data_IF_986815606321
#
_entry.id   IF_986815606321
#
_cell.length_a   1.000
_cell.length_b   1.000
_cell.length_c   1.000
_cell.angle_alpha   90.00
_cell.angle_beta   90.00
_cell.angle_gamma   90.00
#
_symmetry.space_group_name_H-M   'P 1'
#
loop_
_entity.id
_entity.type
_entity.pdbx_description
1 polymer ?
#
# COMPACT_ATOMS: atom_id res chain seq x y z
N UNK A 1 9.75 19.99 2.41
CA UNK A 1 10.01 20.28 0.78
C UNK A 1 9.42 19.20 0.05
N UNK A 2 8.68 19.42 -0.93
CA UNK A 2 8.54 18.71 -1.78
C UNK A 2 9.62 18.54 -2.80
N UNK A 3 9.43 16.95 -3.22
CA UNK A 3 10.39 16.65 -4.01
C UNK A 3 10.48 16.87 -5.25
N UNK A 4 11.42 18.01 -5.91
CA UNK A 4 11.04 18.04 -7.27
C UNK A 4 11.64 17.14 -8.27
N UNK A 5 10.63 16.68 -9.09
CA UNK A 5 11.22 15.72 -10.11
C UNK A 5 11.66 16.73 -11.44
N UNK A 6 12.92 16.53 -11.66
CA UNK A 6 13.29 17.03 -13.25
C UNK A 6 12.88 15.96 -14.19
N UNK A 7 12.73 16.30 -15.24
CA UNK A 7 12.82 15.54 -16.45
C UNK A 7 14.20 15.37 -17.34
N UNK A 8 14.60 14.03 -17.81
CA UNK A 8 15.85 14.34 -18.21
C UNK A 8 15.49 13.62 -19.77
N UNK A 9 14.95 12.47 -20.01
CA UNK A 9 14.65 11.69 -21.38
C UNK A 9 13.43 10.81 -21.34
N UNK A 10 12.62 10.43 -22.36
CA UNK A 10 11.73 9.48 -22.41
C UNK A 10 11.81 8.75 -23.45
N UNK A 11 11.50 8.18 -23.75
CA UNK A 11 11.40 6.83 -25.17
C UNK A 11 10.38 5.97 -24.81
N UNK A 12 9.65 5.70 -26.29
CA UNK A 12 8.14 5.77 -26.10
C UNK A 12 8.45 4.39 -27.81
N UNK A 13 7.98 3.15 -27.45
CA UNK A 13 7.59 2.32 -28.37
C UNK A 13 6.77 1.75 -28.53
N UNK A 14 6.05 1.29 -29.58
CA UNK A 14 5.03 0.76 -30.36
C UNK A 14 5.17 -0.37 -30.94
N UNK A 15 4.38 -1.40 -31.21
CA UNK A 15 4.86 -2.76 -32.04
C UNK A 15 3.34 -3.66 -31.95
N UNK A 16 3.04 -4.27 -32.99
CA UNK A 16 1.89 -5.19 -32.53
C UNK A 16 1.44 -6.04 -31.59
N UNK A 17 2.29 -6.15 -31.10
CA UNK A 17 2.06 -7.66 -29.64
C UNK A 17 2.72 -6.83 -28.57
N UNK A 18 3.42 -5.48 -28.25
CA UNK A 18 3.23 -4.99 -27.46
C UNK A 18 3.56 -3.28 -27.52
N UNK A 19 4.06 -2.62 -26.15
CA UNK A 19 4.01 -0.91 -26.19
C UNK A 19 4.94 -1.22 -24.94
N UNK A 20 5.98 0.05 -24.93
CA UNK A 20 7.06 -0.01 -23.98
C UNK A 20 7.11 1.52 -23.82
N UNK A 21 6.78 1.93 -22.86
CA UNK A 21 7.61 3.35 -22.00
C UNK A 21 8.84 3.36 -21.31
N UNK A 22 9.78 3.84 -21.27
CA UNK A 22 10.92 4.36 -20.59
C UNK A 22 10.57 5.78 -20.03
N UNK A 23 11.19 6.44 -18.49
CA UNK A 23 11.45 7.65 -18.53
C UNK A 23 12.13 7.64 -17.77
N UNK A 24 13.13 8.58 -18.08
CA UNK A 24 14.25 8.56 -17.21
C UNK A 24 13.99 10.35 -16.16
N UNK A 25 14.27 10.51 -14.81
CA UNK A 25 14.36 11.84 -14.61
C UNK A 25 15.14 11.92 -12.78
N UNK A 26 15.11 12.94 -12.20
CA UNK A 26 15.79 13.39 -11.29
C UNK A 26 14.67 13.54 -9.92
N UNK A 27 14.99 12.58 -8.84
CA UNK A 27 13.76 12.94 -7.86
C UNK A 27 15.24 13.10 -6.40
N UNK A 28 15.09 14.20 -5.62
CA UNK A 28 16.19 14.00 -4.61
C UNK A 28 16.96 14.02 -4.68
N UNK A 29 18.22 14.32 -6.20
CA UNK A 29 19.22 14.70 -6.62
C UNK A 29 19.93 12.97 -6.99
N UNK A 30 19.20 11.88 -7.10
CA UNK A 30 19.31 10.96 -7.36
C UNK A 30 18.41 10.71 -8.67
N UNK A 31 19.15 9.74 -10.38
CA UNK A 31 18.60 9.56 -10.99
C UNK A 31 18.01 8.58 -11.16
N UNK A 32 16.47 8.06 -11.26
CA UNK A 32 15.80 7.14 -11.34
C UNK A 32 15.04 7.24 -12.69
N UNK A 33 14.63 5.61 -13.10
CA UNK A 33 14.09 5.50 -14.19
C UNK A 33 12.76 4.41 -13.84
N UNK A 34 11.49 4.63 -14.39
CA UNK A 34 10.84 4.43 -14.89
C UNK A 34 10.42 3.34 -16.13
N UNK A 35 10.43 2.46 -15.93
CA UNK A 35 10.04 1.08 -17.10
C UNK A 35 8.95 0.38 -17.02
N UNK A 36 7.68 0.44 -18.14
CA UNK A 36 6.96 0.11 -18.13
C UNK A 36 6.34 -0.54 -19.54
N UNK A 37 6.04 -2.29 -19.58
CA UNK A 37 5.85 -2.65 -20.70
C UNK A 37 4.70 -3.26 -20.80
N UNK A 38 3.76 -3.12 -21.98
CA UNK A 38 2.26 -3.54 -21.71
C UNK A 38 2.38 -4.92 -23.30
N UNK A 39 2.10 -6.26 -22.81
CA UNK A 39 2.34 -7.13 -24.08
C UNK A 39 1.12 -7.68 -24.43
N UNK A 40 0.78 -8.36 -25.08
CA UNK A 40 -0.65 -9.04 -25.34
C UNK A 40 -0.39 -9.71 -24.29
N UNK A 41 0.28 -10.99 -23.56
CA UNK A 41 -0.43 -11.95 -22.23
C UNK A 41 0.01 -11.20 -21.03
N UNK A 42 -0.94 -11.47 -20.60
CA UNK A 42 -0.67 -10.77 -18.50
C UNK A 42 0.33 -10.87 -18.03
N UNK A 43 0.78 -12.17 -18.30
CA UNK A 43 2.21 -12.19 -17.17
C UNK A 43 3.69 -11.68 -17.57
N UNK A 44 3.60 -10.98 -18.96
CA UNK A 44 4.64 -10.57 -19.09
C UNK A 44 4.73 -8.96 -19.18
N UNK A 45 3.65 -8.54 -18.96
CA UNK A 45 3.73 -6.86 -18.29
C UNK A 45 4.60 -6.67 -17.00
N UNK A 46 5.24 -5.75 -17.56
CA UNK A 46 6.49 -5.26 -16.20
C UNK A 46 5.94 -3.71 -16.03
N UNK A 47 5.88 -3.19 -15.00
CA UNK A 47 5.72 -1.79 -14.22
C UNK A 47 6.60 -1.48 -13.45
N UNK A 48 7.88 -0.95 -13.48
CA UNK A 48 8.88 -0.76 -12.37
C UNK A 48 9.44 0.72 -12.56
N UNK A 49 10.01 0.89 -10.81
CA UNK A 49 11.02 1.78 -10.97
C UNK A 49 12.44 1.65 -10.63
N UNK A 50 13.62 1.98 -10.76
CA UNK A 50 14.53 1.97 -10.71
C UNK A 50 15.26 3.35 -10.10
N UNK A 51 16.16 3.25 -8.97
CA UNK A 51 16.90 3.97 -8.54
C UNK A 51 18.30 3.50 -8.82
N UNK A 52 19.64 4.90 -9.43
CA UNK A 52 21.15 4.59 -9.54
C UNK A 52 21.51 4.62 -8.15
N UNK A 53 22.51 3.95 -8.01
CA UNK A 53 23.16 3.63 -6.77
C UNK A 53 24.12 4.12 -7.39
N UNK A 54 25.53 4.44 -5.64
CA UNK A 54 26.92 5.22 -6.34
C UNK A 54 27.72 4.01 -7.23
N UNK A 55 27.79 3.18 -7.32
CA UNK A 55 28.42 2.11 -8.22
C UNK A 55 27.38 2.52 -9.48
N UNK A 56 26.51 2.77 -9.91
CA UNK A 56 26.10 3.27 -11.20
C UNK A 56 25.38 1.90 -11.24
N UNK A 57 24.62 0.73 -10.91
CA UNK A 57 23.63 -0.15 -10.44
C UNK A 57 22.02 0.35 -10.46
N UNK A 58 21.75 0.06 -10.99
CA UNK A 58 20.01 0.29 -11.31
C UNK A 58 19.00 -0.77 -10.21
N UNK A 59 18.83 0.11 -9.13
CA UNK A 59 17.73 -1.10 -7.88
C UNK A 59 16.84 -0.53 -8.01
N UNK A 60 15.51 -1.85 -7.76
CA UNK A 60 14.44 -1.76 -7.85
C UNK A 60 13.60 -1.27 -6.66
N UNK A 61 12.70 -0.13 -6.91
CA UNK A 61 12.09 0.64 -5.28
C UNK A 61 10.85 0.48 -5.76
N UNK A 62 10.91 0.60 -7.03
CA UNK A 62 9.04 0.67 -6.92
C UNK A 62 8.65 -0.44 -7.80
N UNK A 63 7.33 -1.65 -7.78
CA UNK A 63 6.84 -2.70 -8.66
C UNK A 63 5.43 -2.53 -8.74
N UNK A 64 4.52 -2.63 -9.72
CA UNK A 64 3.21 -2.24 -9.70
C UNK A 64 2.55 -3.42 -10.33
N UNK A 65 1.79 -4.49 -10.03
CA UNK A 65 1.23 -5.40 -10.28
C UNK A 65 0.68 -4.94 -11.74
N UNK A 66 0.74 -5.95 -12.91
CA UNK A 66 -0.33 -5.56 -14.05
C UNK A 66 -1.78 -5.36 -13.84
N UNK A 67 -2.28 -6.28 -12.97
CA UNK A 67 -4.09 -6.39 -12.69
C UNK A 67 -3.81 -4.69 -12.15
N UNK A 68 -3.24 -4.13 -11.95
CA UNK A 68 -3.45 -2.58 -11.43
C UNK A 68 -3.87 -1.34 -12.91
N UNK A 69 -3.24 -1.65 -13.83
CA UNK A 69 -2.82 -0.60 -14.78
C UNK A 69 -3.52 -1.08 -16.42
N UNK A 70 -3.72 -2.62 -16.35
CA UNK A 70 -3.82 -3.83 -17.45
C UNK A 70 -5.17 -3.51 -17.82
N UNK A 71 -6.53 -2.72 -17.00
CA UNK A 71 -7.64 -2.83 -18.07
C UNK A 71 -8.26 -1.30 -18.18
N UNK A 72 -7.03 -0.41 -17.88
CA UNK A 72 -7.08 0.79 -18.04
C UNK A 72 -6.26 1.23 -19.64
N UNK A 73 -5.24 0.75 -19.66
CA UNK A 73 -4.69 0.33 -20.94
C UNK A 73 -5.22 -0.83 -22.11
N UNK A 74 -5.14 0.17 -23.56
CA UNK A 74 -5.09 -0.88 -24.43
C UNK A 74 -4.67 -2.22 -24.83
N UNK A 75 -5.36 -2.60 -25.43
CA UNK A 75 -4.64 -3.75 -26.16
C UNK A 75 -3.20 -3.46 -27.23
N UNK A 76 -2.21 -4.08 -26.72
CA UNK A 76 -0.90 -3.60 -28.41
C UNK A 76 -1.42 -3.26 -29.31
N UNK A 77 -0.59 -2.63 -30.18
CA UNK A 77 -1.21 -2.49 -31.68
C UNK A 77 0.22 -0.97 -31.79
N UNK A 78 0.49 -1.72 -33.21
CA UNK A 78 1.62 -0.11 -33.55
C UNK A 78 1.20 1.14 -33.82
N UNK A 79 -0.12 1.25 -33.71
CA UNK A 79 -0.84 3.00 -33.48
C UNK A 79 -1.01 3.39 -32.43
N UNK A 80 -0.40 2.59 -31.41
CA UNK A 80 -0.56 3.01 -29.80
C UNK A 80 0.62 4.11 -29.38
N UNK A 81 -0.08 5.41 -29.12
CA UNK A 81 0.75 6.26 -28.63
C UNK A 81 1.38 5.55 -27.30
N UNK A 82 2.63 5.21 -27.26
CA UNK A 82 2.78 4.78 -25.54
C UNK A 82 3.42 5.37 -24.97
N UNK A 83 3.46 6.54 -25.00
CA UNK A 83 3.87 7.60 -23.81
C UNK A 83 2.88 8.02 -23.65
N UNK A 84 1.56 8.73 -24.23
CA UNK A 84 0.61 9.16 -24.04
C UNK A 84 -0.76 8.00 -23.16
N UNK A 85 -0.28 7.14 -23.23
CA UNK A 85 -0.90 5.74 -22.27
C UNK A 85 -0.13 5.51 -21.38
N UNK A 86 1.16 5.25 -21.39
CA UNK A 86 1.66 4.53 -20.22
C UNK A 86 1.99 5.62 -19.21
N UNK A 87 2.16 7.17 -19.85
CA UNK A 87 2.15 8.38 -19.19
C UNK A 87 1.80 8.54 -17.55
N UNK A 88 0.61 8.40 -17.52
CA UNK A 88 -0.20 8.43 -16.36
C UNK A 88 0.47 7.26 -15.53
N UNK A 89 0.54 6.30 -15.93
CA UNK A 89 0.67 4.64 -14.86
C UNK A 89 2.57 5.60 -14.66
N UNK A 90 3.21 5.85 -15.21
CA UNK A 90 4.49 6.40 -14.96
C UNK A 90 4.06 7.23 -14.29
N UNK A 91 3.35 8.71 -14.28
CA UNK A 91 3.70 9.52 -13.01
C UNK A 91 3.30 9.15 -11.48
N UNK A 92 2.24 7.72 -11.57
CA UNK A 92 1.49 7.54 -10.50
C UNK A 92 2.86 6.34 -9.37
N UNK A 93 3.78 5.94 -10.35
CA UNK A 93 4.56 5.41 -10.07
C UNK A 93 6.20 5.78 -9.76
N UNK A 94 6.18 6.98 -10.53
CA UNK A 94 7.42 7.83 -10.01
C UNK A 94 7.16 9.07 -8.87
N UNK A 95 5.49 9.49 -8.56
CA UNK A 95 5.31 9.80 -7.53
C UNK A 95 5.20 8.94 -6.26
N UNK A 96 5.33 7.42 -6.17
CA UNK A 96 5.15 6.17 -5.09
C UNK A 96 6.77 6.43 -5.29
N UNK A 97 7.98 6.87 -5.91
CA UNK A 97 9.16 6.43 -6.02
C UNK A 97 9.55 8.12 -5.31
N UNK A 98 8.99 9.20 -5.31
CA UNK A 98 9.11 10.30 -4.46
C UNK A 98 9.28 9.87 -3.47
N UNK A 99 7.69 9.09 -2.98
CA UNK A 99 7.43 9.36 -1.09
C UNK A 99 8.37 8.38 -1.04
N UNK A 100 9.02 7.49 -1.37
CA UNK A 100 10.16 6.30 -0.71
C UNK A 100 11.74 7.11 -0.29
N UNK A 101 11.64 8.01 -1.57
CA UNK A 101 13.32 8.48 -1.62
C UNK A 101 13.33 9.85 -1.08
N UNK A 102 12.33 10.39 -0.42
CA UNK A 102 12.09 11.63 0.32
C UNK A 102 12.86 11.30 1.63
N UNK A 103 13.30 12.23 1.69
CA UNK A 103 13.63 12.40 3.68
C UNK A 103 12.54 11.88 4.50
N UNK A 104 12.60 10.93 5.43
CA UNK A 104 11.39 10.46 6.08
C UNK A 104 10.66 12.10 6.86
N UNK A 105 9.82 12.30 6.54
CA UNK A 105 9.14 13.52 7.40
C UNK A 105 9.10 13.31 8.72
N UNK A 106 9.44 14.29 9.37
CA UNK A 106 9.37 14.63 11.00
C UNK A 106 8.11 14.79 11.33
N UNK A 107 7.55 13.37 11.24
CA UNK A 107 6.32 12.99 11.49
C UNK A 107 6.21 13.08 13.00
N UNK A 108 5.19 13.44 13.79
CA UNK A 108 5.09 13.78 15.44
C UNK A 108 5.18 12.41 15.81
N UNK A 109 6.59 12.14 16.91
CA UNK A 109 6.82 11.16 17.12
C UNK A 109 6.11 10.22 17.43
N UNK A 110 5.62 8.90 16.87
CA UNK A 110 5.27 7.41 17.14
C UNK A 110 6.29 6.87 17.77
N UNK A 111 6.04 6.52 18.66
CA UNK A 111 7.20 5.69 18.83
C UNK A 111 7.81 4.64 18.47
N UNK A 112 9.27 4.77 17.92
CA UNK A 112 9.65 3.01 17.17
C UNK A 112 9.15 2.19 17.36
N UNK A 113 8.59 1.83 18.92
CA UNK A 113 8.05 0.56 18.84
C UNK A 113 6.95 0.34 18.03
N UNK A 114 6.01 1.06 17.73
CA UNK A 114 4.88 1.76 17.15
C UNK A 114 5.28 1.36 15.92
N UNK A 115 6.16 1.64 14.94
CA UNK A 115 6.59 1.59 13.82
C UNK A 115 6.95 0.03 13.69
N UNK A 116 7.63 -0.65 14.66
CA UNK A 116 8.44 -2.17 14.24
C UNK A 116 7.31 -2.48 14.10
N UNK A 117 5.93 -2.26 15.32
CA UNK A 117 4.64 -3.35 15.12
C UNK A 117 4.29 -3.19 13.74
N UNK A 118 3.81 -2.40 13.27
CA UNK A 118 3.19 -1.83 12.12
C UNK A 118 4.29 -2.85 10.79
N UNK A 119 5.37 -2.84 10.99
CA UNK A 119 6.28 -3.17 9.91
C UNK A 119 6.19 -4.88 10.40
N UNK A 120 6.25 -5.51 11.53
CA UNK A 120 5.43 -6.93 11.76
C UNK A 120 4.41 -6.95 11.69
N UNK A 121 3.09 -6.55 11.63
CA UNK A 121 1.75 -6.36 11.49
C UNK A 121 1.92 -6.87 9.40
N UNK A 122 2.50 -5.95 8.64
CA UNK A 122 2.63 -6.11 7.08
C UNK A 122 3.36 -7.27 6.60
N UNK A 123 4.31 -7.70 7.51
CA UNK A 123 5.28 -8.86 6.98
C UNK A 123 4.56 -10.14 7.42
N UNK A 124 3.64 -9.88 8.70
CA UNK A 124 3.18 -11.44 8.95
C UNK A 124 1.19 -11.36 7.77
N UNK A 125 1.06 -10.11 7.71
CA UNK A 125 0.09 -10.32 6.69
C UNK A 125 -0.06 -10.35 5.08
N UNK A 126 1.08 -9.75 4.75
CA UNK A 126 1.67 -9.66 3.68
C UNK A 126 2.93 -9.80 2.81
N UNK A 127 3.50 -10.67 3.80
CA UNK A 127 5.24 -11.12 3.89
C UNK A 127 5.81 -9.99 3.87
N UNK A 128 7.70 -10.31 3.83
CA UNK A 128 8.58 -9.36 4.80
C UNK A 128 8.59 -8.26 3.14
N UNK A 129 8.13 -8.47 1.95
CA UNK A 129 8.18 -7.03 1.21
C UNK A 129 6.61 -6.90 0.94
N UNK A 130 5.68 -7.00 1.99
CA UNK A 130 4.77 -6.54 1.77
C UNK A 130 4.26 -5.25 1.75
N UNK A 131 3.44 -4.77 0.78
CA UNK A 131 3.21 -3.28 0.73
C UNK A 131 1.45 -3.19 0.30
N UNK A 132 0.58 -2.42 1.35
CA UNK A 132 -0.57 -2.15 1.00
C UNK A 132 -0.65 -0.99 1.17
N UNK A 133 -1.64 -0.13 0.27
CA UNK A 133 -2.24 1.19 0.18
C UNK A 133 -3.18 1.29 0.45
N UNK A 134 -3.53 2.07 1.31
CA UNK A 134 -4.68 2.30 2.20
C UNK A 134 -5.28 3.80 1.78
N UNK A 135 -6.11 3.91 1.08
CA UNK A 135 -7.03 4.63 0.57
C UNK A 135 -7.58 6.00 1.25
N UNK A 136 -7.89 7.00 1.20
CA UNK A 136 -8.77 8.39 1.54
C UNK A 136 -10.11 7.03 1.86
N UNK A 137 -10.39 6.72 1.25
CA UNK A 137 -11.91 5.95 1.29
C UNK A 137 -12.11 4.79 1.97
N UNK A 138 -10.78 4.15 1.88
CA UNK A 138 -10.36 3.06 3.06
C UNK A 138 -9.99 3.39 4.79
N UNK A 139 -9.92 4.75 4.92
CA UNK A 139 -9.66 5.44 5.82
C UNK A 139 -11.02 5.98 6.50
N UNK A 140 -11.32 6.67 5.62
CA UNK A 140 -12.82 7.49 5.95
C UNK A 140 -14.08 6.03 6.36
N UNK A 141 -14.30 4.80 5.20
CA UNK A 141 -14.77 3.97 5.95
C UNK A 141 -14.15 3.45 7.06
N UNK A 142 -13.41 3.24 7.36
CA UNK A 142 -12.53 2.83 9.21
C UNK A 142 -13.25 3.45 9.99
N UNK A 143 -12.83 5.08 9.60
CA UNK A 143 -13.48 6.07 10.43
C UNK A 143 -15.15 6.03 10.86
N UNK A 144 -16.05 5.59 9.94
CA UNK A 144 -17.38 5.48 9.75
C UNK A 144 -17.64 4.51 10.33
N UNK A 145 -16.87 3.10 10.14
CA UNK A 145 -17.40 1.88 10.70
C UNK A 145 -17.19 0.95 11.69
N UNK A 146 -16.21 1.79 12.93
CA UNK A 146 -15.52 1.35 13.66
C UNK A 146 -15.12 2.27 14.78
N UNK A 147 -14.89 2.02 15.87
CA UNK A 147 -14.50 2.53 17.20
C UNK A 147 -13.41 2.94 17.09
N UNK A 148 -12.64 4.14 18.08
CA UNK A 148 -11.34 4.24 18.05
C UNK A 148 -10.22 3.13 17.91
N UNK A 149 -9.14 3.57 17.25
CA UNK A 149 -7.67 2.44 17.06
C UNK A 149 -7.21 2.64 18.45
N UNK A 150 -6.91 1.62 19.36
CA UNK A 150 -6.13 2.05 20.08
C UNK A 150 -4.62 1.13 20.02
N UNK A 151 -3.70 1.33 20.54
CA UNK A 151 -2.25 0.79 20.62
C UNK A 151 -2.42 1.02 22.16
N UNK A 152 -1.96 -0.52 22.18
CA UNK A 152 -1.49 -1.01 23.68
C UNK A 152 -0.23 -1.41 23.47
N UNK A 153 1.30 -0.95 23.95
CA UNK A 153 2.02 -1.29 24.43
C UNK A 153 2.12 -2.25 25.60
N UNK A 154 3.08 -3.24 25.64
CA UNK A 154 3.14 -4.28 26.62
C UNK A 154 4.37 -4.26 27.62
N UNK A 155 4.67 -4.39 28.52
CA UNK A 155 6.07 -4.45 29.41
C UNK A 155 7.14 -5.48 28.71
N UNK A 156 7.37 -6.52 27.98
CA UNK A 156 7.60 -7.54 26.99
C UNK A 156 7.92 -6.91 25.59
N UNK A 157 7.45 -5.50 25.46
CA UNK A 157 8.16 -5.14 23.85
C UNK A 157 7.14 -6.07 22.87
N UNK A 158 6.02 -6.04 23.32
CA UNK A 158 4.75 -6.56 22.25
C UNK A 158 4.04 -5.53 22.52
N UNK A 159 3.12 -5.17 21.19
CA UNK A 159 2.57 -4.17 21.19
C UNK A 159 1.43 -4.88 20.42
N UNK A 160 -0.12 -4.64 21.20
CA UNK A 160 -1.32 -4.80 20.46
C UNK A 160 -2.66 -3.69 20.03
N UNK A 161 -2.75 -3.99 18.58
CA UNK A 161 -3.45 -2.84 18.06
C UNK A 161 -5.48 -3.36 18.28
N UNK A 162 -5.69 -2.42 18.67
CA UNK A 162 -7.38 -2.90 18.78
C UNK A 162 -7.72 -2.05 18.24
N UNK A 163 -9.38 -2.08 18.04
CA UNK A 163 -10.37 -1.56 17.79
C UNK A 163 -11.72 -2.28 18.32
N UNK A 164 -12.95 -1.12 18.51
CA UNK A 164 -14.40 -1.91 18.93
C UNK A 164 -14.81 -1.74 17.44
N UNK A 165 -15.83 -2.87 17.25
CA UNK A 165 -16.63 -2.09 16.21
C UNK A 165 -17.30 -1.19 16.10
N UNK A 166 -17.66 -0.45 17.47
CA UNK A 166 -18.37 1.01 17.16
C UNK A 166 -17.59 1.79 18.53
N UNK A 167 -17.54 2.91 18.82
CA UNK A 167 -17.23 3.84 19.74
C UNK A 167 -17.81 3.31 21.15
N UNK A 168 -19.30 3.27 20.76
CA UNK A 168 -19.93 2.86 22.38
C UNK A 168 -19.78 1.32 22.99
N UNK A 169 -19.24 0.57 21.93
CA UNK A 169 -19.06 -0.81 22.84
C UNK A 169 -17.96 -0.75 24.14
N UNK A 170 -18.93 -1.63 24.79
CA UNK A 170 -18.05 -1.89 26.24
C UNK A 170 -16.83 -2.89 26.02
N UNK A 171 -16.70 -3.34 25.02
CA UNK A 171 -15.85 -4.63 24.70
C UNK A 171 -14.81 -3.95 23.55
N UNK A 172 -13.79 -4.52 23.92
CA UNK A 172 -12.67 -4.74 22.82
C UNK A 172 -12.42 -6.10 23.15
N UNK A 173 -12.98 -6.89 22.46
CA UNK A 173 -12.87 -8.28 22.18
C UNK A 173 -11.56 -8.68 21.51
N UNK A 174 -10.44 -9.02 22.27
CA UNK A 174 -9.25 -9.63 21.57
C UNK A 174 -9.33 -11.20 20.50
N UNK A 175 -10.61 -11.37 20.73
CA UNK A 175 -10.65 -12.48 19.34
C UNK A 175 -11.78 -11.85 18.50
N UNK A 176 -11.08 -11.22 17.56
CA UNK A 176 -12.00 -10.66 16.33
C UNK A 176 -12.24 -11.55 15.67
N UNK A 177 -13.51 -12.75 16.33
CA UNK A 177 -13.77 -13.73 15.49
C UNK A 177 -15.28 -13.87 16.10
N UNK A 178 -15.70 -13.21 16.94
CA UNK A 178 -16.90 -13.53 17.54
C UNK A 178 -17.53 -12.52 17.32
N UNK A 179 -18.83 -12.13 15.94
CA UNK A 179 -19.45 -10.90 15.01
C UNK A 179 -20.35 -10.74 16.73
N UNK A 180 -20.45 -9.25 16.81
CA UNK A 180 -21.14 -8.38 18.04
C UNK A 180 -22.41 -8.38 17.19
N UNK A 181 -23.28 -9.15 17.42
CA UNK A 181 -24.53 -9.46 16.91
C UNK A 181 -25.66 -8.08 17.30
N UNK A 182 -24.88 -6.91 17.23
CA UNK A 182 -25.88 -5.33 17.46
C UNK A 182 -25.83 -5.01 18.58
N UNK A 183 -26.38 -6.29 19.28
CA UNK A 183 -27.37 -6.12 20.60
C UNK A 183 -25.98 -5.71 21.90
N UNK A 184 -25.28 -6.09 21.65
CA UNK A 184 -24.05 -6.44 22.98
C UNK A 184 -24.68 -6.95 23.97
N UNK A 185 -25.78 -7.54 23.97
CA UNK A 185 -26.10 -8.07 24.86
C UNK A 185 -25.69 -9.18 25.71
N UNK A 186 -24.61 -9.36 26.75
CA UNK A 186 -24.75 -10.23 27.29
C UNK A 186 -25.12 -10.56 28.44
N UNK A 187 -25.67 -11.91 28.37
CA UNK A 187 -26.45 -12.57 29.48
C UNK A 187 -25.80 -12.37 30.59
N UNK A 188 -25.92 -11.90 31.79
CA UNK A 188 -25.19 -12.01 32.62
C UNK A 188 -24.26 -13.25 33.46
N UNK A 189 -23.13 -13.80 33.91
CA UNK A 189 -22.87 -15.27 34.01
C UNK A 189 -24.08 -15.91 34.73
N UNK A 190 -24.21 -15.01 36.04
CA UNK A 190 -25.64 -15.77 36.69
C UNK A 190 -26.89 -16.08 35.82
N UNK A 191 -27.25 -15.82 34.58
CA UNK A 191 -28.32 -15.75 33.81
C UNK A 191 -27.78 -17.52 33.13
N UNK A 192 -26.81 -17.80 32.75
CA UNK A 192 -26.23 -18.62 31.71
C UNK A 192 -26.50 -19.73 32.73
N UNK A 193 -26.07 -19.95 34.35
CA UNK A 193 -26.35 -21.36 35.28
C UNK A 193 -27.92 -21.91 34.95
N UNK A 194 -28.95 -20.92 34.85
CA UNK A 194 -30.30 -21.27 35.00
C UNK A 194 -30.39 -22.16 33.70
N UNK A 195 -30.23 -21.99 32.60
CA UNK A 195 -30.04 -23.27 31.20
C UNK A 195 -29.64 -24.34 31.79
N UNK A 196 -28.76 -24.72 32.02
CA UNK A 196 -28.62 -25.54 32.50
C UNK A 196 -28.67 -26.60 33.80
N UNK A 197 -29.76 -25.83 34.52
CA UNK A 197 -30.68 -27.32 35.59
C UNK A 197 -31.73 -26.85 35.28
N UNK A 198 -32.03 -26.99 33.94
CA UNK A 198 -33.67 -27.51 33.22
C UNK A 198 -33.55 -28.67 32.06
#
# INVERSE_FOLDING_TARGET
>A
MTAVITHRYETAVATGNSYRYDRVVDIAGRKVRVRIERQFCHSYNVAFVDVTNDEKSWTRVVEDLACQWWNTTPAPSKHIDAAAVLGPVADQLLHRAVMILAPAPITPTLSPHVLDAVGALLATTHGYNGERRITPDDIAWASNHGGTLRVIEHNDGSVTFTKAHRDECPLITSSGTQDCDDECAFKHPAEARRWLDQ
#
